data_IF_361827389479
#
_entry.id   IF_361827389479
#
_cell.length_a   1.000
_cell.length_b   1.000
_cell.length_c   1.000
_cell.angle_alpha   90.00
_cell.angle_beta   90.00
_cell.angle_gamma   90.00
#
_symmetry.space_group_name_H-M   'P 1'
#
loop_
_entity.id
_entity.type
_entity.pdbx_description
1 polymer ?
#
# COMPACT_ATOMS: atom_id res chain seq x y z
N UNK A 1 8.92 17.30 -15.97
CA UNK A 1 8.06 16.25 -15.43
C UNK A 1 7.59 15.38 -15.91
N UNK A 2 8.00 14.29 -15.28
CA UNK A 2 7.58 12.64 -15.55
C UNK A 2 6.83 12.35 -15.53
N UNK A 3 5.52 12.10 -16.88
CA UNK A 3 4.39 11.68 -17.22
C UNK A 3 4.21 10.68 -16.62
N UNK A 4 4.35 10.20 -15.65
CA UNK A 4 4.34 9.02 -14.25
C UNK A 4 3.12 9.25 -13.66
N UNK A 5 3.13 10.03 -12.65
CA UNK A 5 2.87 10.83 -11.62
C UNK A 5 1.88 11.90 -11.98
N UNK A 6 1.55 12.39 -13.58
CA UNK A 6 0.14 13.27 -13.96
C UNK A 6 -1.32 12.83 -13.87
N UNK A 7 -1.46 11.08 -14.14
CA UNK A 7 -2.41 10.70 -14.15
C UNK A 7 -3.62 11.20 -13.33
N UNK A 8 -3.90 12.02 -11.85
CA UNK A 8 -4.79 12.24 -11.43
C UNK A 8 -4.83 13.60 -11.81
N UNK A 9 -4.22 14.84 -12.65
CA UNK A 9 -5.03 15.59 -12.91
C UNK A 9 -6.34 16.11 -12.90
N UNK A 10 -7.32 16.39 -12.36
CA UNK A 10 -8.26 16.62 -12.73
C UNK A 10 -9.36 15.27 -12.26
N UNK A 11 -8.93 14.60 -11.71
CA UNK A 11 -9.27 13.59 -10.89
C UNK A 11 -10.15 14.39 -9.46
N UNK A 12 -11.39 13.96 -9.22
CA UNK A 12 -11.98 14.64 -8.18
C UNK A 12 -12.95 13.17 -7.28
N UNK A 13 -12.78 12.71 -5.97
CA UNK A 13 -13.47 12.06 -5.72
C UNK A 13 -14.22 12.41 -4.57
N UNK A 14 -15.69 12.72 -4.58
CA UNK A 14 -16.41 12.48 -3.56
C UNK A 14 -17.46 11.56 -2.90
N UNK A 15 -17.89 11.71 -1.98
CA UNK A 15 -18.79 10.75 -1.24
C UNK A 15 -20.50 11.30 -1.28
N UNK A 16 -20.87 12.16 -2.01
CA UNK A 16 -22.05 12.19 -2.64
C UNK A 16 -22.93 11.60 -3.29
N UNK A 17 -22.23 10.05 -3.28
CA UNK A 17 -23.75 9.55 -3.76
C UNK A 17 -23.67 9.47 -5.11
N UNK A 18 -23.29 9.80 -6.45
CA UNK A 18 -23.74 10.19 -7.14
C UNK A 18 -22.07 9.49 -8.21
N UNK A 19 -22.91 9.21 -9.73
CA UNK A 19 -21.05 8.89 -10.02
C UNK A 19 -20.58 7.17 -9.90
N UNK A 20 -21.27 6.85 -8.77
CA UNK A 20 -20.67 5.68 -8.22
C UNK A 20 -19.62 4.78 -9.21
N UNK A 21 -18.19 4.65 -9.22
CA UNK A 21 -17.31 3.90 -9.51
C UNK A 21 -16.96 2.69 -8.39
N UNK A 22 -16.77 1.21 -8.44
CA UNK A 22 -16.55 0.54 -7.57
C UNK A 22 -15.05 0.60 -7.20
N UNK A 23 -14.42 0.44 -6.10
CA UNK A 23 -13.07 0.55 -5.77
C UNK A 23 -12.97 1.79 -5.68
N UNK A 24 -13.28 3.13 -6.01
CA UNK A 24 -12.99 4.20 -5.82
C UNK A 24 -12.00 4.66 -4.90
N UNK A 25 -11.88 4.09 -3.49
CA UNK A 25 -10.98 4.05 -2.76
C UNK A 25 -9.90 4.01 -2.76
N UNK A 26 -9.54 2.59 -3.50
CA UNK A 26 -8.35 2.44 -4.14
C UNK A 26 -7.21 3.34 -4.79
N UNK A 27 -7.94 4.44 -5.57
CA UNK A 27 -6.97 5.37 -6.19
C UNK A 27 -6.70 6.43 -5.05
N UNK A 28 -6.61 6.57 -4.14
CA UNK A 28 -5.97 7.23 -2.74
C UNK A 28 -4.50 6.21 -2.52
N UNK A 29 -4.70 5.08 -3.27
CA UNK A 29 -3.48 4.28 -2.68
C UNK A 29 -2.48 5.00 -3.46
N UNK A 30 -2.72 5.51 -4.44
CA UNK A 30 -2.04 5.39 -5.76
C UNK A 30 -1.50 6.98 -5.39
N UNK A 31 -2.50 7.90 -5.32
CA UNK A 31 -2.26 9.16 -4.70
C UNK A 31 -1.32 9.48 -3.94
N UNK A 32 -1.90 8.40 -3.00
CA UNK A 32 -0.45 8.78 -1.41
C UNK A 32 0.47 8.22 -1.95
N UNK A 33 0.93 6.72 -2.66
CA UNK A 33 1.83 6.65 -3.17
C UNK A 33 3.22 7.83 -3.84
N UNK A 34 2.20 8.19 -4.87
CA UNK A 34 2.51 9.59 -5.25
C UNK A 34 3.33 10.41 -4.84
N UNK A 35 1.77 11.63 -4.07
CA UNK A 35 2.26 12.53 -3.27
C UNK A 35 3.59 12.53 -2.10
N UNK A 36 3.36 11.21 -1.41
CA UNK A 36 4.69 10.95 -0.74
C UNK A 36 6.11 10.64 -0.96
N UNK A 37 6.56 10.78 -2.50
CA UNK A 37 7.31 10.47 -3.26
C UNK A 37 7.88 8.92 -3.00
N UNK A 38 6.84 8.09 -3.03
CA UNK A 38 7.14 6.26 -2.50
C UNK A 38 7.10 5.78 -4.37
N UNK A 39 6.64 6.50 -5.30
CA UNK A 39 6.65 5.78 -6.81
C UNK A 39 8.04 6.16 -7.04
N UNK A 40 9.04 7.42 -7.02
CA UNK A 40 9.60 7.95 -7.36
C UNK A 40 11.00 7.31 -6.78
N UNK A 41 10.94 7.02 -5.87
CA UNK A 41 11.78 6.64 -5.11
C UNK A 41 12.27 5.33 -5.04
N UNK A 42 10.91 4.26 -5.22
CA UNK A 42 11.25 3.12 -6.24
C UNK A 42 11.48 3.12 -7.63
N UNK A 43 11.29 4.08 -8.36
CA UNK A 43 11.71 4.42 -9.78
C UNK A 43 13.05 4.36 -9.70
N UNK A 44 13.58 5.09 -8.96
CA UNK A 44 14.60 4.99 -8.46
C UNK A 44 15.55 4.08 -7.91
N UNK A 45 15.27 2.80 -6.86
CA UNK A 45 15.63 2.22 -6.35
C UNK A 45 15.79 0.56 -7.60
N UNK A 46 14.64 0.86 -8.58
CA UNK A 46 14.83 0.37 -9.81
C UNK A 46 15.50 0.12 -10.66
N UNK A 47 15.79 1.61 -11.32
CA UNK A 47 16.84 1.73 -12.00
C UNK A 47 18.21 1.04 -12.49
N UNK A 48 17.89 1.28 -13.94
CA UNK A 48 19.69 -0.20 -14.23
C UNK A 48 19.70 0.89 -15.58
N UNK A 49 20.94 1.21 -15.33
CA UNK A 49 22.12 1.02 -16.30
C UNK A 49 22.16 0.46 -17.48
N UNK A 50 22.38 1.15 -18.65
CA UNK A 50 21.81 0.40 -20.06
C UNK A 50 20.99 -0.25 -20.55
N UNK A 51 19.95 -0.04 -19.60
CA UNK A 51 18.29 -0.76 -19.62
C UNK A 51 17.62 0.37 -20.40
N UNK A 52 17.54 0.78 -21.71
CA UNK A 52 16.10 1.39 -21.85
C UNK A 52 14.81 1.25 -21.33
N UNK A 53 14.50 2.83 -20.97
CA UNK A 53 13.21 3.11 -20.06
C UNK A 53 12.11 2.61 -20.89
N UNK A 54 11.44 1.45 -21.03
CA UNK A 54 10.03 0.88 -21.38
C UNK A 54 9.24 1.69 -20.54
N UNK A 55 8.67 0.73 -19.33
CA UNK A 55 7.99 1.03 -18.51
C UNK A 55 8.60 1.70 -17.14
N UNK A 56 8.19 2.57 -15.99
CA UNK A 56 8.78 2.94 -15.27
C UNK A 56 8.21 1.78 -14.24
N UNK A 57 9.47 0.89 -13.25
CA UNK A 57 9.61 0.03 -12.82
C UNK A 57 8.73 0.14 -11.33
N UNK A 58 8.92 1.83 -11.20
CA UNK A 58 8.17 2.17 -9.81
C UNK A 58 6.78 2.19 -9.86
N UNK A 59 5.99 2.59 -11.27
CA UNK A 59 4.53 2.95 -11.30
C UNK A 59 4.41 1.62 -11.47
N UNK A 60 5.13 0.40 -12.43
CA UNK A 60 4.74 -0.66 -12.40
C UNK A 60 4.38 -1.41 -10.57
N UNK A 61 5.25 -1.35 -9.93
CA UNK A 61 5.16 -1.86 -8.81
C UNK A 61 3.89 -1.21 -7.41
N UNK A 62 3.97 0.11 -7.63
CA UNK A 62 2.55 0.63 -6.78
C UNK A 62 1.43 0.42 -7.64
N UNK A 63 1.16 0.21 -8.98
CA UNK A 63 -0.22 -0.69 -9.87
C UNK A 63 -0.50 -2.20 -9.14
N UNK A 64 1.00 -2.63 -9.43
CA UNK A 64 0.87 -4.29 -8.55
C UNK A 64 0.32 -4.42 -7.18
N UNK A 65 0.83 -3.01 -6.44
CA UNK A 65 0.06 -3.00 -4.98
C UNK A 65 -1.15 -2.73 -5.12
N UNK A 66 -1.46 -1.83 -5.86
CA UNK A 66 -3.19 -1.86 -5.92
C UNK A 66 -3.69 -2.13 -6.73
N UNK A 67 -3.08 -3.52 -7.29
CA UNK A 67 -4.65 -4.47 -7.86
C UNK A 67 -4.10 -5.37 -7.20
N UNK A 68 -3.12 -5.38 -5.78
CA UNK A 68 -3.15 -6.55 -4.79
C UNK A 68 -4.37 -6.18 -3.87
N UNK A 69 -4.31 -4.75 -3.76
CA UNK A 69 -5.27 -4.05 -2.28
C UNK A 69 -6.69 -4.25 -3.03
N UNK A 70 -7.04 -4.92 -4.21
CA UNK A 70 -8.09 -4.74 -5.05
C UNK A 70 -8.55 -6.23 -5.39
N UNK A 71 -7.71 -7.06 -4.49
CA UNK A 71 -8.18 -8.36 -4.48
C UNK A 71 -7.46 -9.87 -5.48
N UNK A 72 -6.31 -8.89 -6.37
CA UNK A 72 -5.36 -9.12 -7.21
C UNK A 72 -4.62 -10.46 -6.43
N UNK A 73 -4.59 -11.79 -6.91
CA UNK A 73 -4.22 -13.57 -6.06
C UNK A 73 -2.92 -13.67 -7.35
N UNK A 74 -2.92 -13.05 -8.87
CA UNK A 74 -2.04 -13.44 -9.73
C UNK A 74 -1.73 -12.68 -9.96
N UNK A 75 0.12 -12.33 -10.90
CA UNK A 75 0.24 -11.29 -11.90
C UNK A 75 -0.41 -11.09 -13.11
N UNK A 76 -1.18 -11.58 -13.59
CA UNK A 76 -1.77 -11.47 -15.07
C UNK A 76 -3.16 -10.81 -14.20
N UNK A 77 -3.93 -10.63 -13.01
CA UNK A 77 -5.11 -9.71 -12.56
C UNK A 77 -4.62 -8.54 -12.53
N UNK A 78 -3.52 -8.00 -12.99
CA UNK A 78 -2.86 -6.73 -12.80
C UNK A 78 -3.96 -5.90 -14.14
N UNK A 79 -4.83 -6.66 -14.73
CA UNK A 79 -5.49 -6.41 -16.04
C UNK A 79 -6.67 -5.76 -15.41
N UNK A 80 -6.98 -5.79 -14.14
CA UNK A 80 -8.14 -5.31 -13.24
C UNK A 80 -8.12 -4.31 -13.63
N UNK A 81 -6.99 -3.13 -13.58
CA UNK A 81 -6.92 -1.80 -13.69
C UNK A 81 -7.40 -1.02 -14.55
N UNK A 82 -7.62 -2.29 -15.85
CA UNK A 82 -7.46 -1.74 -17.57
C UNK A 82 -8.88 -1.45 -17.50
N UNK A 83 -9.99 -2.28 -16.56
CA UNK A 83 -11.59 -1.74 -16.29
C UNK A 83 -11.33 -0.89 -15.68
N UNK A 84 -10.82 0.07 -14.95
CA UNK A 84 -10.99 1.35 -14.02
C UNK A 84 -9.55 2.54 -14.71
N UNK A 85 -8.85 2.18 -15.80
CA UNK A 85 -7.80 3.20 -16.47
C UNK A 85 -8.66 4.41 -16.41
N UNK A 86 -9.27 4.72 -16.12
CA UNK A 86 -10.03 5.84 -15.80
C UNK A 86 -9.81 6.95 -14.69
N UNK A 87 -9.67 5.42 -13.59
CA UNK A 87 -8.69 5.61 -12.45
C UNK A 87 -7.41 5.76 -12.21
N UNK A 88 -7.09 4.83 -12.81
CA UNK A 88 -5.72 4.34 -12.59
C UNK A 88 -4.93 4.26 -13.61
N UNK A 89 -5.40 5.23 -14.88
CA UNK A 89 -4.22 5.27 -15.97
C UNK A 89 -4.17 4.26 -16.79
N UNK A 90 -3.46 3.69 -18.23
CA UNK A 90 -3.30 2.61 -18.46
C UNK A 90 -2.25 1.99 -17.58
N UNK A 91 -2.89 0.44 -17.29
CA UNK A 91 -2.09 -0.38 -16.28
C UNK A 91 -0.58 -0.87 -17.57
N UNK A 92 0.51 -1.75 -16.43
CA UNK A 92 1.42 -2.23 -17.34
C UNK A 92 0.86 -3.86 -17.77
N UNK A 93 1.41 -4.24 -18.35
CA UNK A 93 0.55 -5.92 -19.23
C UNK A 93 1.38 -6.71 -18.23
N UNK A 94 0.89 -8.29 -18.31
CA UNK A 94 1.45 -9.06 -17.41
C UNK A 94 3.01 -9.38 -17.46
N UNK A 95 3.34 -9.37 -19.08
CA UNK A 95 4.34 -9.62 -19.30
C UNK A 95 5.17 -8.72 -18.73
N UNK A 96 5.01 -7.16 -18.78
CA UNK A 96 6.03 -5.89 -18.08
C UNK A 96 5.94 -6.25 -16.58
N UNK A 97 5.01 -6.86 -15.72
CA UNK A 97 4.78 -7.33 -14.36
C UNK A 97 6.02 -7.98 -14.17
N UNK A 98 6.06 -9.22 -15.58
CA UNK A 98 7.35 -10.34 -15.44
C UNK A 98 8.63 -9.81 -15.34
N UNK A 99 8.26 -9.26 -15.99
CA UNK A 99 10.06 -8.63 -16.24
C UNK A 99 10.05 -7.66 -15.34
N UNK A 100 9.42 -6.74 -14.69
CA UNK A 100 9.89 -5.70 -13.58
C UNK A 100 10.48 -7.00 -12.44
N UNK A 101 9.50 -8.03 -12.50
CA UNK A 101 9.82 -8.91 -11.10
C UNK A 101 11.06 -9.81 -10.92
N UNK A 102 11.13 -9.96 -12.27
CA UNK A 102 12.27 -11.44 -12.74
C UNK A 102 13.40 -10.58 -12.21
N UNK A 103 14.28 -9.98 -12.02
CA UNK A 103 15.55 -9.68 -11.28
C UNK A 103 15.51 -9.37 -9.95
N UNK A 104 14.55 -9.33 -9.25
CA UNK A 104 14.19 -9.63 -7.74
C UNK A 104 15.39 -10.32 -7.26
N UNK A 105 16.31 -9.95 -6.27
CA UNK A 105 17.43 -10.83 -5.53
C UNK A 105 17.05 -9.69 -3.97
N UNK A 106 18.01 -10.38 -2.86
CA UNK A 106 18.23 -9.87 -1.67
C UNK A 106 18.54 -8.34 -2.03
N UNK A 107 19.60 -8.11 -2.89
CA UNK A 107 19.99 -6.84 -2.83
C UNK A 107 19.32 -5.42 -3.24
N UNK A 108 18.33 -5.89 -4.78
CA UNK A 108 17.12 -5.26 -4.82
C UNK A 108 16.26 -5.16 -4.03
N UNK A 109 15.82 -6.10 -3.06
CA UNK A 109 14.82 -5.84 -1.80
C UNK A 109 15.64 -5.11 -0.85
N UNK A 110 16.70 -5.36 -0.53
CA UNK A 110 17.52 -3.98 0.36
C UNK A 110 17.34 -2.88 0.34
N UNK A 111 17.48 -2.66 -1.75
CA UNK A 111 17.37 -1.04 -1.56
C UNK A 111 16.15 -0.51 -1.69
N UNK A 112 14.45 -1.77 -1.92
CA UNK A 112 13.42 -1.50 -2.12
C UNK A 112 12.93 -0.97 -0.58
N UNK A 113 13.82 -1.74 0.74
CA UNK A 113 13.64 -1.73 1.83
C UNK A 113 14.18 -0.06 2.23
N UNK A 114 15.04 0.03 1.63
CA UNK A 114 15.83 1.70 1.97
C UNK A 114 15.02 2.96 1.47
N UNK A 115 14.30 2.48 0.17
CA UNK A 115 13.65 3.44 -0.56
C UNK A 115 12.60 3.63 0.35
N UNK A 116 12.03 2.38 0.94
CA UNK A 116 11.03 2.59 1.82
C UNK A 116 10.98 3.26 2.95
N UNK A 117 12.36 3.18 3.76
CA UNK A 117 12.21 3.79 4.54
C UNK A 117 12.82 5.63 4.89
N UNK A 118 13.11 5.15 3.78
CA UNK A 118 13.47 7.01 3.57
C UNK A 118 12.38 7.82 3.11
N UNK A 119 11.28 7.35 2.84
CA UNK A 119 9.41 7.99 2.33
C UNK A 119 8.76 7.69 4.01
N UNK A 120 9.09 6.64 4.90
CA UNK A 120 8.49 6.47 5.86
C UNK A 120 8.75 7.26 6.62
N UNK A 121 10.24 7.62 7.00
CA UNK A 121 10.62 8.89 7.65
C UNK A 121 9.40 10.34 7.40
N UNK A 122 9.51 10.08 5.95
CA UNK A 122 9.31 11.44 4.90
C UNK A 122 7.98 11.62 5.34
N UNK A 123 7.01 10.80 5.24
CA UNK A 123 5.67 10.55 5.49
C UNK A 123 5.71 11.17 7.26
N UNK A 124 6.20 10.66 8.29
CA UNK A 124 6.10 11.07 9.79
C UNK A 124 5.90 12.46 9.70
N UNK A 125 6.89 13.31 8.82
CA UNK A 125 7.27 14.54 8.42
C UNK A 125 6.26 14.84 8.53
N UNK A 126 5.50 14.78 6.87
CA UNK A 126 4.11 15.45 6.93
C UNK A 126 3.43 15.18 7.87
N UNK A 127 2.72 14.28 8.33
CA UNK A 127 2.02 14.08 9.57
C UNK A 127 2.13 15.32 10.67
N UNK A 128 3.24 15.11 11.23
CA UNK A 128 3.89 15.86 12.56
C UNK A 128 3.54 17.57 11.90
N UNK A 129 3.89 17.66 10.72
CA UNK A 129 3.23 19.35 9.94
C UNK A 129 1.80 19.52 9.74
N UNK A 130 0.85 18.59 9.96
CA UNK A 130 -0.46 19.10 10.01
C UNK A 130 -1.04 19.41 11.45
N UNK A 131 -1.98 20.47 11.10
CA UNK A 131 -2.97 20.68 12.41
C UNK A 131 -2.83 20.14 13.70
N UNK A 132 -3.73 18.57 13.02
CA UNK A 132 -4.04 17.59 14.10
C UNK A 132 -2.81 16.74 14.46
N UNK A 133 -1.43 17.13 13.67
CA UNK A 133 -0.07 15.71 13.94
C UNK A 133 -0.40 14.87 13.88
N UNK A 134 0.46 13.71 15.06
CA UNK A 134 0.01 12.76 15.44
C UNK A 134 -1.20 12.30 16.06
N UNK A 135 -2.48 11.18 15.31
CA UNK A 135 -3.68 11.12 16.76
C UNK A 135 -2.91 10.08 17.35
N UNK A 136 -2.12 10.80 18.77
CA UNK A 136 -1.49 10.42 19.80
C UNK A 136 -2.95 9.75 20.58
N UNK A 137 -2.93 8.65 20.95
CA UNK A 137 -4.16 8.00 21.97
C UNK A 137 -3.80 8.60 23.43
N UNK A 138 -5.03 9.23 23.70
CA UNK A 138 -5.50 9.14 25.61
C UNK A 138 -5.60 7.84 26.23
N UNK A 139 -4.72 7.80 26.96
CA UNK A 139 -4.93 6.49 28.04
C UNK A 139 -5.14 6.79 29.29
N UNK A 140 -6.39 6.49 30.04
CA UNK A 140 -6.60 6.70 31.53
C UNK A 140 -6.33 8.85 30.98
N UNK A 141 -6.79 9.33 30.50
CA UNK A 141 -6.67 10.60 30.64
C UNK A 141 -5.46 11.52 30.40
N UNK A 142 -4.10 10.04 30.21
CA UNK A 142 -3.05 11.32 29.77
C UNK A 142 -2.94 10.56 28.35
N UNK A 143 -1.96 11.87 27.96
CA UNK A 143 -1.89 11.98 26.11
C UNK A 143 -0.55 10.81 26.06
N UNK A 144 -0.61 10.16 25.20
CA UNK A 144 0.70 9.56 24.67
C UNK A 144 1.49 9.69 23.90
N UNK A 145 2.28 10.71 23.86
CA UNK A 145 3.07 11.65 22.98
C UNK A 145 4.36 10.19 22.56
N UNK A 146 4.66 10.46 21.25
CA UNK A 146 6.20 9.78 20.98
C UNK A 146 5.77 7.99 20.98
N UNK A 147 4.87 7.47 20.75
CA UNK A 147 4.53 5.88 20.97
C UNK A 147 3.69 5.62 19.89
N UNK A 148 4.11 5.06 19.27
CA UNK A 148 3.19 3.97 17.95
C UNK A 148 2.42 3.39 18.90
N UNK A 149 1.29 3.17 18.77
CA UNK A 149 0.50 2.16 19.48
C UNK A 149 -0.18 1.41 18.68
N UNK A 150 0.27 0.03 17.90
CA UNK A 150 -0.44 -0.88 17.02
C UNK A 150 -1.44 -1.40 17.71
N UNK A 151 -2.55 -1.13 17.10
CA UNK A 151 -3.81 -2.23 17.58
C UNK A 151 -3.59 -3.64 16.94
N UNK A 152 -3.41 -4.93 17.77
CA UNK A 152 -3.31 -6.16 17.47
C UNK A 152 -4.05 -6.68 17.82
N UNK A 153 -5.13 -6.61 16.63
CA UNK A 153 -6.55 -7.40 16.75
C UNK A 153 -6.23 -8.91 16.80
N UNK A 154 -6.32 -9.98 18.13
CA UNK A 154 -6.03 -11.04 18.20
C UNK A 154 -7.69 -11.91 17.27
N UNK A 155 -6.87 -12.38 16.17
CA UNK A 155 -8.24 -13.49 15.69
C UNK A 155 -7.69 -14.84 16.42
N UNK A 156 -8.83 -14.71 17.34
CA UNK A 156 -8.81 -16.60 17.65
C UNK A 156 -8.86 -17.22 16.94
N UNK A 157 -8.02 -18.18 16.77
CA UNK A 157 -8.36 -19.37 15.45
C UNK A 157 -9.34 -20.64 16.75
N UNK A 158 -10.52 -20.68 16.55
CA UNK A 158 -11.43 -21.61 17.57
C UNK A 158 -11.12 -23.42 16.58
N UNK A 159 -10.99 -24.16 17.15
CA UNK A 159 -10.42 -25.58 17.17
C UNK A 159 -11.60 -26.11 18.31
N UNK A 160 -12.62 -27.07 18.02
CA UNK A 160 -13.73 -27.45 18.74
C UNK A 160 -12.95 -28.88 19.14
N UNK A 161 -12.25 -29.00 19.77
CA UNK A 161 -11.58 -29.61 20.80
C UNK A 161 -12.39 -29.87 22.46
N UNK A 162 -12.64 -30.20 23.09
CA UNK A 162 -12.61 -30.42 24.32
C UNK A 162 -11.46 -31.46 25.02
N UNK A 163 -10.23 -31.01 24.84
CA UNK A 163 -8.85 -31.67 25.42
C UNK A 163 -8.77 -31.75 26.77
N UNK A 164 -8.25 -31.89 27.78
CA UNK A 164 -7.59 -32.42 29.00
C UNK A 164 -7.26 -30.40 29.27
N UNK A 165 -7.74 -29.65 29.95
CA UNK A 165 -7.15 -28.22 29.65
C UNK A 165 -7.23 -27.00 28.87
N UNK A 166 -8.56 -27.44 28.13
CA UNK A 166 -9.35 -26.27 27.58
C UNK A 166 -9.84 -24.83 28.89
N UNK A 167 -9.90 -23.62 28.26
CA UNK A 167 -10.07 -22.88 29.38
C UNK A 167 -10.74 -21.48 28.37
N UNK A 168 -11.49 -21.21 29.39
CA UNK A 168 -11.81 -19.83 28.86
C UNK A 168 -10.75 -18.36 28.29
N UNK A 169 -11.15 -18.21 26.76
CA UNK A 169 -9.72 -17.65 26.22
C UNK A 169 -10.29 -15.52 26.49
N UNK A 170 -9.72 -15.02 26.60
CA UNK A 170 -9.60 -13.58 26.62
C UNK A 170 -11.21 -12.82 25.88
N UNK A 171 -10.95 -13.52 25.28
CA UNK A 171 -12.35 -12.63 24.04
C UNK A 171 -13.85 -14.00 24.64
N UNK A 172 -13.31 -14.42 25.65
CA UNK A 172 -14.46 -15.27 26.02
C UNK A 172 -15.58 -16.45 24.71
N UNK A 173 -14.37 -16.96 24.39
CA UNK A 173 -14.54 -18.30 23.38
C UNK A 173 -13.82 -19.50 24.03
N UNK A 174 -14.03 -20.61 23.87
CA UNK A 174 -13.35 -21.91 24.32
C UNK A 174 -12.75 -22.38 23.21
N UNK A 175 -11.63 -23.06 23.72
CA UNK A 175 -10.31 -22.99 23.15
C UNK A 175 -8.99 -23.35 23.68
N UNK A 176 -8.00 -23.56 23.02
CA UNK A 176 -6.48 -23.45 23.50
C UNK A 176 -5.72 -22.09 23.16
#
# INVERSE_FOLDING_TARGET
MSNTTGWDRRLSVAADGRGLVGHAGAVLLRACADRTGLTGALSHALSRRGVPPGWDRGVVLVQLAVAIALGATSMSEIALLAHQAALFGAPASDSTVRRTLEPFDAVLLERIAKARARVRAHVWDLIAATERGFPWLVVAGKLLTGWVVIDLDATIIESSSKKQGAAGTFKMTFGF
#
